data_IF_358751240333
#
_entry.id   IF_358751240333
#
_cell.length_a   1.000
_cell.length_b   1.000
_cell.length_c   1.000
_cell.angle_alpha   90.00
_cell.angle_beta   90.00
_cell.angle_gamma   90.00
#
_symmetry.space_group_name_H-M   'P 1'
#
loop_
_entity.id
_entity.type
_entity.pdbx_description
1 polymer ?
#
# COMPACT_ATOMS: atom_id res chain seq x y z
N UNK A 1 1.11 -25.57 -0.82
CA UNK A 1 1.08 -26.58 0.79
C UNK A 1 -0.14 -25.54 0.94
N UNK A 2 -1.15 -26.42 1.54
CA UNK A 2 -2.44 -26.08 2.31
C UNK A 2 -2.47 -25.35 3.49
N UNK A 3 -3.21 -24.19 3.38
CA UNK A 3 -3.04 -23.00 4.48
C UNK A 3 -4.14 -23.83 5.20
N UNK A 4 -4.31 -25.61 5.68
CA UNK A 4 -5.22 -25.77 6.78
C UNK A 4 -4.76 -26.28 7.89
N UNK A 5 -3.64 -25.28 8.89
CA UNK A 5 -3.54 -25.91 10.10
C UNK A 5 -2.89 -24.61 11.16
N UNK A 6 -3.81 -23.67 11.21
CA UNK A 6 -3.98 -22.77 12.45
C UNK A 6 -5.22 -22.32 12.74
N UNK A 7 -6.27 -22.81 12.67
CA UNK A 7 -7.48 -22.32 13.07
C UNK A 7 -7.66 -23.04 14.56
N UNK A 8 -7.48 -22.57 15.57
CA UNK A 8 -8.00 -22.69 16.66
C UNK A 8 -9.38 -21.91 16.65
N UNK A 9 -10.54 -22.88 16.51
CA UNK A 9 -11.79 -22.28 17.13
C UNK A 9 -12.14 -21.14 18.47
N UNK A 10 -12.23 -20.00 17.68
CA UNK A 10 -12.22 -19.08 18.55
C UNK A 10 -13.94 -18.44 18.48
N UNK A 11 -14.72 -19.18 18.99
CA UNK A 11 -15.99 -19.07 19.00
C UNK A 11 -16.34 -17.58 19.18
N UNK A 12 -17.40 -16.32 18.53
CA UNK A 12 -18.08 -15.29 19.30
C UNK A 12 -18.20 -15.44 20.85
N UNK A 13 -17.52 -14.54 21.76
CA UNK A 13 -17.89 -14.22 22.92
C UNK A 13 -18.99 -13.35 22.95
N UNK A 14 -19.62 -13.53 24.68
CA UNK A 14 -20.80 -13.09 24.93
C UNK A 14 -20.32 -11.57 24.87
N UNK A 15 -19.51 -10.94 25.54
CA UNK A 15 -19.21 -10.07 25.71
C UNK A 15 -19.06 -9.28 24.21
N UNK A 16 -19.70 -7.31 24.35
CA UNK A 16 -19.31 -7.03 23.51
C UNK A 16 -17.79 -6.18 23.05
N UNK A 17 -16.61 -6.37 23.83
CA UNK A 17 -15.57 -6.08 23.38
C UNK A 17 -14.46 -7.40 23.68
N UNK A 18 -13.93 -7.78 23.13
CA UNK A 18 -12.73 -8.93 23.42
C UNK A 18 -11.38 -8.62 22.79
N UNK A 19 -10.08 -9.58 23.24
CA UNK A 19 -9.32 -10.09 22.90
C UNK A 19 -9.16 -10.97 22.61
N UNK A 20 -8.54 -11.80 21.53
CA UNK A 20 -7.81 -12.94 21.04
C UNK A 20 -6.60 -12.77 21.25
N UNK A 21 -5.54 -13.70 22.05
CA UNK A 21 -4.57 -13.50 22.24
C UNK A 21 -3.77 -14.46 21.60
N UNK A 22 -2.94 -14.13 20.65
CA UNK A 22 -2.15 -14.93 19.59
C UNK A 22 -2.93 -15.79 18.73
N UNK A 23 -3.86 -15.41 18.33
CA UNK A 23 -5.23 -15.93 17.62
C UNK A 23 -5.65 -14.83 17.05
N UNK A 24 -5.86 -15.23 15.38
CA UNK A 24 -6.61 -14.22 14.16
C UNK A 24 -7.76 -14.97 13.97
N UNK A 25 -9.08 -14.73 14.23
CA UNK A 25 -10.43 -15.44 13.72
C UNK A 25 -10.42 -16.11 12.89
N UNK A 26 -11.19 -16.94 12.54
CA UNK A 26 -11.48 -16.93 10.87
C UNK A 26 -12.74 -16.10 10.24
N UNK A 27 -13.54 -15.53 10.89
CA UNK A 27 -14.04 -14.24 10.61
C UNK A 27 -13.02 -12.41 10.27
N UNK A 28 -12.07 -12.73 10.93
CA UNK A 28 -11.08 -11.71 10.98
C UNK A 28 -11.25 -10.98 9.67
N UNK A 29 -10.19 -12.41 8.63
CA UNK A 29 -10.32 -12.23 7.00
C UNK A 29 -11.30 -10.91 6.69
N UNK A 30 -12.65 -11.45 6.88
CA UNK A 30 -13.97 -11.04 5.52
C UNK A 30 -14.13 -9.34 6.38
N UNK A 31 -14.12 -9.89 7.80
CA UNK A 31 -14.28 -8.51 8.50
C UNK A 31 -13.80 -7.04 8.60
N UNK A 32 -12.22 -7.24 7.72
CA UNK A 32 -10.57 -6.53 7.67
C UNK A 32 -11.40 -5.91 6.28
N UNK A 33 -11.78 -7.03 5.45
CA UNK A 33 -12.32 -6.11 3.59
C UNK A 33 -13.20 -5.09 4.34
N UNK A 34 -13.99 -6.03 4.68
CA UNK A 34 -15.77 -5.39 4.88
C UNK A 34 -15.20 -3.69 5.56
N UNK A 35 -15.19 -3.74 7.00
CA UNK A 35 -15.11 -2.57 7.73
C UNK A 35 -14.17 -1.42 6.92
N UNK A 36 -12.32 -1.88 6.44
CA UNK A 36 -11.38 -0.96 5.60
C UNK A 36 -11.37 -0.99 4.52
N UNK A 37 -12.22 -2.02 3.67
CA UNK A 37 -11.66 -2.25 2.27
C UNK A 37 -10.64 -1.90 1.94
N UNK A 38 -9.10 -1.68 2.69
CA UNK A 38 -7.61 -1.52 2.13
C UNK A 38 -6.50 -2.64 1.79
N UNK A 39 -6.01 -2.71 1.18
CA UNK A 39 -4.75 -3.38 0.67
C UNK A 39 -3.98 -3.57 1.83
N UNK A 40 -3.52 -2.78 2.67
CA UNK A 40 -2.72 -2.94 3.55
C UNK A 40 -3.33 -3.55 5.04
N UNK A 41 -4.62 -3.21 5.48
CA UNK A 41 -5.49 -4.00 6.69
C UNK A 41 -5.78 -5.52 5.95
N UNK A 42 -5.30 -5.70 4.79
CA UNK A 42 -6.58 -7.43 4.47
C UNK A 42 -5.57 -8.50 5.02
N UNK A 43 -5.87 -9.42 5.45
CA UNK A 43 -5.05 -10.72 6.28
C UNK A 43 -4.59 -11.27 4.36
N UNK A 44 -4.47 -11.01 3.19
CA UNK A 44 -4.62 -11.59 2.37
C UNK A 44 -2.49 -10.79 1.94
N UNK A 45 -2.56 -9.61 2.45
CA UNK A 45 -1.43 -8.91 2.61
C UNK A 45 -0.63 -8.96 4.03
N UNK A 46 -1.14 -9.26 4.88
CA UNK A 46 -0.62 -9.11 6.02
C UNK A 46 -0.35 -11.18 6.64
N UNK A 47 -0.31 -12.01 5.98
CA UNK A 47 -0.10 -13.37 5.59
C UNK A 47 1.73 -13.36 5.88
N UNK A 48 1.74 -12.72 5.16
CA UNK A 48 3.48 -12.60 5.03
C UNK A 48 4.17 -11.98 6.05
N UNK A 49 3.50 -10.77 7.26
CA UNK A 49 4.13 -10.76 8.38
C UNK A 49 4.41 -12.14 9.62
N UNK A 50 4.88 -12.00 10.66
CA UNK A 50 4.89 -13.32 11.49
C UNK A 50 3.62 -13.04 12.23
N UNK A 51 2.48 -13.68 11.84
CA UNK A 51 0.94 -13.45 12.31
C UNK A 51 1.14 -14.83 13.69
N UNK A 52 1.85 -15.24 13.88
CA UNK A 52 1.96 -16.06 15.02
C UNK A 52 2.07 -15.63 16.19
N UNK A 53 2.80 -13.87 16.56
CA UNK A 53 2.71 -13.56 17.74
C UNK A 53 1.60 -12.28 17.55
N UNK A 54 0.37 -12.17 16.71
CA UNK A 54 -0.23 -11.22 16.47
C UNK A 54 -2.05 -11.78 16.92
N UNK A 55 -2.55 -11.08 18.08
CA UNK A 55 -3.57 -10.70 18.94
C UNK A 55 -4.37 -10.02 17.90
N UNK A 56 -5.83 -10.02 18.53
CA UNK A 56 -6.87 -9.59 17.71
C UNK A 56 -7.89 -8.71 18.86
N UNK A 57 -8.01 -7.60 18.74
CA UNK A 57 -8.97 -7.15 19.61
C UNK A 57 -10.36 -7.00 18.57
N UNK A 58 -11.57 -7.21 19.13
CA UNK A 58 -12.46 -6.71 18.71
C UNK A 58 -13.79 -6.44 18.93
N UNK A 59 -14.35 -5.16 18.53
CA UNK A 59 -15.66 -4.52 19.49
C UNK A 59 -16.35 -4.59 18.02
N UNK A 60 -17.82 -5.58 18.79
CA UNK A 60 -19.29 -5.59 18.12
C UNK A 60 -20.31 -4.64 18.29
N UNK A 61 -20.85 -4.29 17.48
CA UNK A 61 -22.25 -3.34 17.63
C UNK A 61 -22.84 -4.03 18.80
N UNK A 62 -23.94 -3.36 19.41
CA UNK A 62 -25.19 -3.94 20.47
C UNK A 62 -26.24 -4.08 19.99
N UNK A 63 -26.50 -3.73 18.31
CA UNK A 63 -27.47 -3.95 17.83
C UNK A 63 -27.47 -5.66 16.95
N UNK A 64 -27.85 -6.97 17.56
CA UNK A 64 -27.16 -8.05 17.55
C UNK A 64 -27.20 -8.78 16.94
N UNK A 65 -27.54 -8.65 15.28
CA UNK A 65 -27.89 -9.69 14.56
C UNK A 65 -26.92 -9.45 13.23
N UNK A 66 -26.04 -8.74 13.35
CA UNK A 66 -25.02 -8.16 12.71
C UNK A 66 -23.80 -9.34 12.50
N UNK A 67 -23.14 -10.79 11.95
CA UNK A 67 -21.68 -11.03 12.27
C UNK A 67 -20.68 -10.09 12.08
N UNK A 68 -20.63 -8.99 11.62
CA UNK A 68 -20.03 -7.94 11.10
C UNK A 68 -19.41 -6.90 12.60
N UNK A 69 -18.28 -7.15 12.90
CA UNK A 69 -17.43 -6.23 14.15
C UNK A 69 -17.96 -4.55 14.07
N UNK A 70 -17.95 -4.20 14.86
CA UNK A 70 -17.73 -2.57 14.68
C UNK A 70 -16.45 -1.96 14.33
N UNK A 71 -15.18 -2.55 14.85
CA UNK A 71 -13.81 -2.13 14.29
C UNK A 71 -12.98 -3.74 15.16
N UNK A 72 -11.90 -3.31 14.33
CA UNK A 72 -11.38 -4.65 14.13
C UNK A 72 -9.89 -4.69 14.25
N UNK A 73 -9.11 -4.54 15.39
CA UNK A 73 -7.68 -4.34 15.32
C UNK A 73 -6.63 -5.71 15.68
N UNK A 74 -5.68 -6.06 15.01
CA UNK A 74 -4.62 -6.62 14.93
C UNK A 74 -3.46 -6.25 15.61
N UNK A 75 -2.92 -6.71 16.45
CA UNK A 75 -2.01 -5.93 17.49
C UNK A 75 -0.69 -6.87 17.79
N UNK A 76 0.62 -6.32 17.98
CA UNK A 76 1.40 -7.26 18.87
C UNK A 76 2.11 -6.16 19.77
N UNK A 77 2.05 -7.29 20.87
CA UNK A 77 2.92 -6.48 22.00
C UNK A 77 4.39 -6.66 22.08
N UNK A 78 4.83 -5.52 22.20
CA UNK A 78 6.12 -4.79 22.04
C UNK A 78 6.79 -4.67 23.57
N UNK A 79 7.54 -5.49 24.39
CA UNK A 79 7.25 -4.53 25.73
C UNK A 79 6.41 -4.07 26.39
N UNK A 80 6.38 -2.44 26.75
CA UNK A 80 5.41 -1.46 26.96
C UNK A 80 5.02 -1.16 25.82
N UNK A 81 4.72 -1.07 24.55
CA UNK A 81 4.05 -0.79 23.66
C UNK A 81 3.52 -1.98 23.05
N UNK A 82 1.62 -1.19 22.46
CA UNK A 82 1.36 -2.11 21.47
C UNK A 82 1.28 -1.71 19.89
N UNK A 83 1.81 -2.22 18.58
CA UNK A 83 1.75 -2.24 17.96
C UNK A 83 0.62 -2.72 16.78
N UNK A 84 -0.19 -1.97 16.46
CA UNK A 84 -1.33 -2.04 15.46
C UNK A 84 -0.06 -2.74 13.98
N UNK A 85 -1.06 -3.98 13.32
CA UNK A 85 -0.10 -4.06 12.47
C UNK A 85 -1.20 -4.04 10.96
N UNK A 86 -2.53 -3.57 11.34
CA UNK A 86 -3.22 -3.00 10.04
C UNK A 86 -2.88 -1.29 10.00
N UNK A 87 -2.61 -1.55 8.59
CA UNK A 87 -2.10 -0.10 7.96
C UNK A 87 -3.14 0.29 6.90
N UNK A 88 -3.12 1.85 6.62
CA UNK A 88 -4.34 2.08 5.55
C UNK A 88 -5.05 2.43 6.00
N UNK A 89 -5.67 2.17 7.38
CA UNK A 89 -7.26 2.46 7.69
C UNK A 89 -7.36 4.48 8.27
N UNK A 90 -8.74 4.22 7.65
CA UNK A 90 -9.70 5.33 8.32
C UNK A 90 -9.73 5.13 9.69
N UNK A 91 -9.23 5.33 10.49
CA UNK A 91 -9.73 5.29 11.63
C UNK A 91 -10.62 6.39 11.88
N UNK A 92 -11.70 5.57 12.84
CA UNK A 92 -12.74 6.87 13.91
C UNK A 92 -12.83 7.17 15.16
N UNK A 93 -12.91 8.04 15.63
CA UNK A 93 -12.30 8.47 17.29
C UNK A 93 -12.85 7.40 17.85
N UNK A 94 -14.35 6.41 17.33
CA UNK A 94 -14.83 5.78 18.89
C UNK A 94 -13.97 4.70 18.64
N UNK A 95 -13.31 4.47 17.62
CA UNK A 95 -12.65 2.82 17.24
C UNK A 95 -11.06 3.18 17.71
N UNK A 96 -10.91 4.14 17.66
CA UNK A 96 -9.50 4.11 18.97
C UNK A 96 -9.60 3.96 19.73
N UNK A 97 -10.28 5.16 20.43
CA UNK A 97 -11.12 6.05 22.00
C UNK A 97 -11.18 4.38 22.70
N UNK A 98 -12.31 3.61 22.21
CA UNK A 98 -12.48 1.99 22.67
C UNK A 98 -11.54 1.22 22.66
N UNK A 99 -11.21 0.71 22.28
CA UNK A 99 -9.69 0.36 21.82
C UNK A 99 -8.22 0.26 22.87
N UNK A 100 -8.19 2.22 22.68
CA UNK A 100 -6.96 2.15 23.47
C UNK A 100 -7.94 2.47 25.39
N UNK A 101 -8.81 2.44 25.21
CA UNK A 101 -9.49 2.20 26.56
C UNK A 101 -9.47 0.95 27.17
N UNK A 102 -10.06 0.07 26.50
CA UNK A 102 -9.99 -1.78 26.49
C UNK A 102 -9.00 -2.37 26.90
N UNK A 103 -8.01 -2.13 25.98
CA UNK A 103 -6.48 -2.21 26.31
C UNK A 103 -5.73 -1.45 27.43
N UNK A 104 -5.46 -0.25 27.98
CA UNK A 104 -5.30 0.30 29.09
C UNK A 104 -5.67 -0.28 30.60
N UNK A 105 -6.91 -0.52 29.94
CA UNK A 105 -8.48 -1.35 30.72
C UNK A 105 -7.59 -2.90 31.98
N UNK A 106 -7.25 -3.78 30.59
CA UNK A 106 -6.88 -4.98 30.83
C UNK A 106 -5.80 -5.53 30.97
N UNK A 107 -4.87 -4.38 30.51
CA UNK A 107 -2.80 -4.40 30.41
C UNK A 107 -2.16 -3.53 30.92
N UNK A 108 -2.20 -3.26 32.30
CA UNK A 108 -1.43 -2.25 33.01
C UNK A 108 0.12 -1.81 32.60
N UNK A 109 0.67 -2.87 31.69
CA UNK A 109 2.73 -2.75 31.25
C UNK A 109 2.41 -1.38 30.02
N UNK A 110 1.29 -1.80 29.32
CA UNK A 110 0.83 -0.96 28.14
C UNK A 110 0.93 0.41 28.60
N UNK A 111 2.72 1.16 28.09
CA UNK A 111 2.39 3.11 28.29
C UNK A 111 1.75 3.62 26.83
N UNK A 112 1.82 2.80 25.46
CA UNK A 112 1.43 3.42 24.84
C UNK A 112 1.22 2.26 23.67
N UNK A 113 -0.05 2.61 22.40
CA UNK A 113 -0.57 2.36 21.55
C UNK A 113 -0.34 2.90 20.02
N UNK A 114 1.05 1.98 19.02
CA UNK A 114 1.08 2.83 17.52
C UNK A 114 0.21 1.76 16.58
N UNK A 115 -0.21 3.25 16.20
CA UNK A 115 -0.42 2.79 14.70
C UNK A 115 0.17 3.57 13.22
N UNK A 116 0.93 2.81 12.50
CA UNK A 116 1.56 2.93 11.78
C UNK A 116 0.72 3.08 10.48
N UNK A 117 1.15 4.57 9.61
CA UNK A 117 0.54 4.89 8.00
C UNK A 117 -0.76 4.47 8.35
N UNK A 118 -1.61 5.29 8.72
CA UNK A 118 -3.08 5.44 8.83
C UNK A 118 -3.60 6.74 8.77
N UNK A 119 -4.98 6.83 8.31
CA UNK A 119 -5.65 8.40 8.04
C UNK A 119 -5.93 8.37 9.74
N UNK A 120 -5.88 9.25 10.77
CA UNK A 120 -6.37 9.61 12.54
C UNK A 120 -7.50 10.04 11.72
N UNK A 121 -8.51 10.09 13.11
CA UNK A 121 -9.51 10.72 13.03
C UNK A 121 -9.42 12.18 13.19
N UNK A 122 -9.90 12.90 12.95
CA UNK A 122 -9.80 15.20 13.14
C UNK A 122 -10.10 15.58 14.03
N UNK A 123 -11.31 14.26 14.82
CA UNK A 123 -11.04 14.91 16.38
C UNK A 123 -10.66 14.61 17.15
N UNK A 124 -10.32 15.37 18.33
CA UNK A 124 -9.36 15.02 19.48
C UNK A 124 -9.61 13.59 20.28
N UNK A 125 -8.91 12.95 19.72
CA UNK A 125 -8.80 11.56 21.18
C UNK A 125 -8.70 11.85 22.61
N UNK A 126 -9.59 11.17 22.65
CA UNK A 126 -9.88 11.38 24.57
C UNK A 126 -8.44 11.03 25.57
N UNK A 127 -7.47 11.01 25.03
CA UNK A 127 -6.06 10.50 25.60
C UNK A 127 -4.77 11.41 24.96
N UNK A 128 -3.74 11.35 25.66
CA UNK A 128 -2.56 11.98 24.60
C UNK A 128 -2.10 11.71 24.09
N UNK A 129 -1.93 11.97 23.03
CA UNK A 129 -1.82 11.27 21.45
C UNK A 129 -0.76 12.23 20.58
N UNK A 130 0.30 11.79 19.93
CA UNK A 130 1.16 12.24 18.90
C UNK A 130 0.92 12.02 17.22
N UNK A 131 0.85 12.64 16.32
CA UNK A 131 1.00 12.40 14.65
C UNK A 131 1.96 13.37 13.94
N UNK A 132 2.41 11.97 13.30
CA UNK A 132 3.56 12.22 12.41
C UNK A 132 3.17 11.45 10.51
N UNK A 133 3.33 12.39 9.88
CA UNK A 133 3.39 12.17 8.43
C UNK A 133 4.75 11.19 8.53
N UNK A 134 4.02 9.87 8.05
CA UNK A 134 5.56 8.99 7.79
C UNK A 134 5.47 8.59 6.29
N UNK A 135 3.98 8.33 5.79
CA UNK A 135 3.95 8.17 4.57
C UNK A 135 2.96 8.83 3.52
N UNK A 136 2.74 8.15 2.11
CA UNK A 136 1.55 8.56 1.56
C UNK A 136 1.39 8.01 0.33
N UNK A 137 -0.05 8.00 -0.10
CA UNK A 137 -0.94 7.55 -1.15
C UNK A 137 -0.87 8.74 -2.18
N UNK A 138 -1.23 7.90 -3.30
CA UNK A 138 -1.41 9.03 -4.53
C UNK A 138 -3.06 8.06 -4.73
N UNK A 139 -4.01 9.02 -4.73
CA UNK A 139 -5.51 8.41 -4.67
C UNK A 139 -5.87 8.99 -5.84
N UNK A 140 -7.03 8.83 -6.61
CA UNK A 140 -7.64 9.10 -7.72
C UNK A 140 -9.63 8.98 -7.28
N UNK A 141 -10.17 9.71 -6.87
CA UNK A 141 -11.78 9.83 -6.75
C UNK A 141 -12.06 9.43 -8.27
N UNK A 142 -12.92 8.36 -8.17
CA UNK A 142 -13.32 8.10 -9.52
C UNK A 142 -14.77 9.11 -9.85
N UNK A 143 -15.41 9.34 -10.64
CA UNK A 143 -16.71 9.63 -11.02
C UNK A 143 -17.49 8.42 -11.32
N UNK A 144 -18.77 8.92 -11.35
CA UNK A 144 -19.34 7.68 -12.22
C UNK A 144 -19.39 7.47 -12.88
N UNK A 145 -19.11 7.68 -14.23
CA UNK A 145 -18.89 7.41 -15.51
C UNK A 145 -17.45 7.44 -16.30
N UNK A 146 -16.97 6.94 -17.62
CA UNK A 146 -15.71 6.94 -18.38
C UNK A 146 -15.26 8.50 -18.80
N UNK A 147 -17.08 8.57 -19.09
CA UNK A 147 -16.77 10.42 -20.15
C UNK A 147 -16.57 11.16 -18.70
N UNK A 148 -17.02 11.60 -17.55
CA UNK A 148 -16.72 12.42 -17.24
C UNK A 148 -15.41 11.96 -16.13
N UNK A 149 -14.72 10.86 -16.30
CA UNK A 149 -13.18 10.30 -16.06
C UNK A 149 -12.38 11.19 -16.74
N UNK A 150 -12.65 11.28 -18.10
CA UNK A 150 -11.95 11.50 -19.87
C UNK A 150 -12.02 13.17 -19.62
N UNK A 151 -13.13 13.96 -19.41
CA UNK A 151 -13.85 15.26 -19.44
C UNK A 151 -12.64 16.09 -18.21
N UNK A 152 -12.04 15.24 -17.06
CA UNK A 152 -11.74 16.04 -15.66
C UNK A 152 -9.84 15.75 -16.54
N UNK A 153 -10.00 15.13 -17.12
CA UNK A 153 -8.08 14.86 -17.61
C UNK A 153 -7.74 16.37 -18.13
N UNK A 154 -6.85 16.48 -18.38
CA UNK A 154 -5.83 17.74 -19.13
C UNK A 154 -6.04 17.41 -20.92
N UNK A 155 -5.84 18.48 -21.39
CA UNK A 155 -5.92 18.69 -23.24
C UNK A 155 -5.09 17.61 -23.37
N UNK A 156 -3.91 17.62 -23.08
CA UNK A 156 -2.62 16.77 -23.26
C UNK A 156 -2.60 15.76 -23.08
N UNK A 157 -3.07 15.60 -21.89
CA UNK A 157 -3.51 13.56 -21.55
C UNK A 157 -4.71 13.44 -22.37
N UNK A 158 -5.76 14.06 -22.48
CA UNK A 158 -6.39 12.98 -23.42
C UNK A 158 -5.95 12.84 -24.55
N UNK A 159 -5.55 14.12 -25.59
CA UNK A 159 -5.00 13.90 -26.74
C UNK A 159 -3.70 12.95 -27.06
N UNK A 160 -2.78 12.67 -25.86
CA UNK A 160 -1.66 11.67 -25.62
C UNK A 160 -2.46 9.87 -25.31
N UNK A 161 -3.67 9.69 -25.11
CA UNK A 161 -4.52 8.48 -24.46
C UNK A 161 -5.06 8.30 -26.20
N UNK A 162 -5.84 9.48 -26.43
CA UNK A 162 -6.34 8.86 -27.97
C UNK A 162 -5.12 9.04 -28.92
N UNK A 163 -4.15 9.06 -29.16
CA UNK A 163 -3.16 9.18 -30.05
C UNK A 163 -2.65 7.78 -29.58
N UNK A 164 -2.28 7.12 -28.45
CA UNK A 164 -1.95 5.95 -28.16
C UNK A 164 -2.29 5.03 -28.90
N UNK A 165 -3.55 5.42 -28.29
CA UNK A 165 -4.76 3.84 -28.73
C UNK A 165 -5.23 3.88 -30.19
N UNK A 166 -5.06 5.36 -30.72
CA UNK A 166 -5.65 4.68 -32.33
C UNK A 166 -4.40 4.52 -33.08
N UNK A 167 -2.87 5.02 -32.39
CA UNK A 167 -1.72 4.14 -33.27
C UNK A 167 -1.72 2.70 -32.90
N UNK A 168 -1.59 2.46 -31.51
CA UNK A 168 -1.58 0.86 -31.80
C UNK A 168 -2.68 0.57 -32.39
N UNK A 169 -3.86 0.54 -32.91
CA UNK A 169 -5.33 0.24 -33.48
C UNK A 169 -4.55 -0.05 -35.18
N UNK A 170 -4.00 0.97 -35.49
CA UNK A 170 -3.84 1.22 -36.98
C UNK A 170 -2.12 0.14 -37.22
N UNK A 171 -1.39 0.34 -36.23
CA UNK A 171 0.18 -0.14 -36.53
C UNK A 171 0.18 -1.27 -36.02
N UNK A 172 -0.45 -1.68 -34.93
CA UNK A 172 -0.28 -3.34 -34.37
C UNK A 172 -1.14 -4.10 -34.66
N UNK A 173 -1.16 -5.23 -35.55
CA UNK A 173 -2.08 -6.03 -36.06
C UNK A 173 -2.25 -7.04 -34.88
N UNK A 174 -3.67 -6.87 -34.63
CA UNK A 174 -4.13 -8.08 -33.13
C UNK A 174 -4.04 -7.20 -32.13
N UNK A 175 -4.25 -5.78 -32.11
CA UNK A 175 -3.62 -4.98 -31.01
C UNK A 175 -5.09 -5.13 -29.95
N UNK A 176 -4.96 -5.97 -29.14
CA UNK A 176 -6.46 -6.36 -28.09
C UNK A 176 -5.78 -5.23 -26.54
N UNK A 177 -6.88 -5.73 -25.69
CA UNK A 177 -6.85 -4.83 -24.52
C UNK A 177 -7.89 -5.59 -23.32
N UNK A 178 -7.62 -6.84 -22.42
CA UNK A 178 -8.26 -7.06 -22.04
C UNK A 178 -7.92 -6.83 -20.19
N UNK A 179 -9.39 -7.24 -19.12
CA UNK A 179 -9.13 -7.23 -18.29
C UNK A 179 -10.06 -8.24 -17.33
N UNK A 180 -9.05 -9.34 -16.77
CA UNK A 180 -9.65 -10.58 -16.19
C UNK A 180 -9.36 -10.93 -14.51
N UNK A 181 -9.77 -11.61 -14.20
CA UNK A 181 -9.44 -11.78 -12.64
C UNK A 181 -8.10 -12.32 -12.28
N UNK A 182 -8.03 -12.17 -11.24
CA UNK A 182 -6.02 -12.53 -10.96
C UNK A 182 -5.98 -14.38 -10.99
N UNK A 183 -7.05 -15.00 -10.40
CA UNK A 183 -7.19 -16.58 -11.03
C UNK A 183 -7.42 -17.20 -12.55
N UNK A 184 -7.96 -16.46 -13.34
CA UNK A 184 -7.67 -16.57 -14.39
C UNK A 184 -6.64 -16.39 -15.95
N UNK A 185 -5.68 -15.54 -15.13
CA UNK A 185 -4.33 -15.23 -15.84
C UNK A 185 -3.74 -16.29 -15.56
N UNK A 186 -2.62 -16.99 -16.46
CA UNK A 186 -1.61 -17.35 -16.29
C UNK A 186 -0.56 -16.76 -15.31
N UNK A 187 0.16 -18.26 -15.21
CA UNK A 187 1.27 -17.87 -14.31
C UNK A 187 2.27 -16.75 -15.08
N UNK A 188 2.83 -17.36 -16.24
CA UNK A 188 3.88 -17.03 -17.08
C UNK A 188 3.34 -15.93 -17.49
N UNK A 189 1.83 -15.44 -17.81
CA UNK A 189 1.76 -14.33 -18.09
C UNK A 189 1.74 -13.03 -16.81
N UNK A 190 1.50 -13.54 -15.96
CA UNK A 190 1.88 -12.24 -14.57
C UNK A 190 3.25 -12.46 -14.08
N UNK A 191 4.26 -13.35 -14.28
CA UNK A 191 5.35 -13.55 -14.62
C UNK A 191 6.69 -12.94 -15.46
N UNK A 192 5.80 -12.11 -16.72
CA UNK A 192 6.32 -11.27 -17.80
C UNK A 192 5.61 -10.33 -17.54
N UNK A 193 4.96 -10.11 -16.55
CA UNK A 193 4.93 -8.41 -16.00
C UNK A 193 5.67 -8.01 -16.06
N UNK A 194 5.93 -9.31 -14.50
CA UNK A 194 6.76 -8.98 -13.49
C UNK A 194 8.39 -8.71 -13.82
N UNK A 195 9.09 -9.50 -15.58
CA UNK A 195 9.81 -9.36 -16.45
C UNK A 195 10.10 -7.57 -16.73
N UNK A 196 8.84 -7.34 -16.93
CA UNK A 196 8.85 -5.55 -17.49
C UNK A 196 9.19 -4.70 -16.56
N UNK A 197 8.54 -5.07 -15.03
CA UNK A 197 9.02 -4.33 -14.19
C UNK A 197 10.59 -3.64 -13.78
N UNK A 198 11.07 -5.44 -13.66
CA UNK A 198 12.63 -5.66 -13.79
C UNK A 198 13.22 -5.06 -14.66
N UNK A 199 12.86 -4.66 -15.59
CA UNK A 199 13.44 -3.97 -17.16
C UNK A 199 13.71 -2.79 -17.24
N UNK A 200 11.81 -2.64 -16.16
CA UNK A 200 12.03 -1.07 -16.38
C UNK A 200 12.73 -0.16 -15.27
N UNK A 201 13.05 -0.83 -13.77
CA UNK A 201 14.02 -0.45 -13.06
C UNK A 201 15.17 -0.56 -13.49
N UNK A 202 15.30 -1.49 -13.88
CA UNK A 202 17.22 -1.56 -14.38
C UNK A 202 17.02 -0.50 -15.21
N UNK A 203 16.43 -0.29 -16.21
CA UNK A 203 16.60 0.86 -17.22
C UNK A 203 16.60 2.57 -16.49
N UNK A 204 15.86 2.45 -14.93
CA UNK A 204 16.33 3.65 -14.17
C UNK A 204 17.34 3.54 -13.24
N UNK A 205 18.38 2.28 -13.43
CA UNK A 205 19.67 1.93 -12.92
C UNK A 205 18.83 2.30 -10.98
N UNK A 206 17.63 1.36 -10.77
CA UNK A 206 17.18 1.46 -9.79
C UNK A 206 17.05 -0.31 -9.89
N UNK A 207 17.34 -0.77 -8.81
CA UNK A 207 16.82 -2.36 -7.95
C UNK A 207 15.15 -2.26 -7.76
N UNK A 208 15.04 -3.80 -8.28
CA UNK A 208 13.19 -3.93 -8.48
C UNK A 208 13.12 -4.21 -6.77
N UNK A 209 12.08 -3.38 -5.93
CA UNK A 209 11.62 -3.93 -4.91
C UNK A 209 11.33 -5.34 -4.97
N UNK A 210 10.82 -5.98 -6.04
CA UNK A 210 10.28 -7.60 -5.92
C UNK A 210 11.51 -8.12 -6.61
N UNK A 211 11.95 -8.96 -4.95
CA UNK A 211 12.61 -10.46 -4.91
C UNK A 211 11.72 -11.65 -5.22
N UNK A 212 12.56 -12.70 -5.00
CA UNK A 212 11.86 -13.61 -5.14
C UNK A 212 10.50 -13.97 -4.07
N UNK A 213 10.51 -13.56 -2.70
CA UNK A 213 9.56 -13.70 -2.08
C UNK A 213 8.54 -12.61 -1.91
N UNK A 214 8.68 -11.22 -2.01
CA UNK A 214 7.81 -10.39 -2.58
C UNK A 214 7.25 -10.64 -3.76
N UNK A 215 7.80 -11.18 -5.17
CA UNK A 215 7.23 -11.64 -6.09
C UNK A 215 6.22 -12.65 -5.78
N UNK A 216 6.48 -13.86 -5.10
CA UNK A 216 5.42 -14.91 -4.73
C UNK A 216 4.13 -14.31 -3.86
N UNK A 217 4.58 -13.63 -2.81
CA UNK A 217 3.28 -12.56 -1.95
C UNK A 217 2.27 -12.08 -3.26
N UNK A 218 3.18 -10.92 -4.30
CA UNK A 218 2.56 -10.00 -4.99
C UNK A 218 1.57 -11.29 -5.57
N UNK A 219 2.00 -12.48 -6.42
CA UNK A 219 0.96 -13.77 -7.05
C UNK A 219 0.29 -13.64 -6.38
N UNK A 220 0.12 -14.64 -4.64
CA UNK A 220 -1.16 -14.87 -3.85
C UNK A 220 -2.06 -13.59 -3.35
N UNK A 221 -1.34 -12.56 -3.79
CA UNK A 221 -2.45 -11.42 -3.54
C UNK A 221 -3.32 -11.65 -4.73
N UNK A 222 -2.96 -11.48 -5.95
CA UNK A 222 -3.05 -11.25 -7.62
C UNK A 222 -3.95 -12.28 -7.46
N UNK A 223 -3.91 -13.73 -7.16
CA UNK A 223 -4.48 -14.96 -6.81
C UNK A 223 -6.16 -14.58 -6.18
N UNK A 224 -5.62 -14.40 -5.46
CA UNK A 224 -6.99 -14.56 -4.46
C UNK A 224 -7.98 -12.66 -4.71
N UNK A 225 -7.67 -11.83 -4.81
CA UNK A 225 -8.36 -10.31 -4.89
C UNK A 225 -7.63 -9.08 -6.38
N UNK A 226 -6.82 -10.01 -7.49
CA UNK A 226 -6.34 -9.61 -8.16
C UNK A 226 -7.00 -9.24 -9.72
N UNK A 227 -7.03 -7.72 -9.95
CA UNK A 227 -7.86 -7.43 -11.85
C UNK A 227 -6.37 -7.35 -12.08
N UNK A 228 -6.12 -7.94 -13.69
CA UNK A 228 -5.38 -7.97 -13.97
C UNK A 228 -5.51 -7.72 -15.15
N UNK A 229 -4.90 -6.36 -16.07
CA UNK A 229 -5.17 -5.99 -17.34
C UNK A 229 -3.80 -6.11 -18.12
N UNK A 230 -4.46 -6.54 -19.90
CA UNK A 230 -3.19 -7.15 -20.78
C UNK A 230 -3.35 -6.86 -22.06
N UNK A 231 -2.47 -6.10 -22.43
CA UNK A 231 -2.29 -5.75 -24.01
C UNK A 231 -1.49 -6.53 -24.69
N UNK A 232 -2.23 -7.00 -25.94
CA UNK A 232 -1.21 -7.74 -26.29
C UNK A 232 -1.41 -7.06 -28.14
N UNK A 233 -0.32 -7.63 -28.62
CA UNK A 233 -0.48 -7.67 -30.39
C UNK A 233 -0.04 -9.33 -31.15
N UNK A 234 0.22 -8.85 -31.99
CA UNK A 234 0.51 -9.91 -32.71
C UNK A 234 2.13 -10.93 -32.64
N UNK A 235 2.70 -9.29 -31.84
CA UNK A 235 4.32 -10.03 -31.23
C UNK A 235 4.10 -10.31 -29.81
N UNK A 236 2.40 -10.81 -29.20
CA UNK A 236 2.42 -10.97 -27.99
C UNK A 236 2.54 -9.97 -26.59
N UNK A 237 2.04 -10.20 -26.14
CA UNK A 237 2.17 -9.49 -24.56
C UNK A 237 2.59 -8.07 -24.58
N UNK A 238 3.07 -6.68 -24.77
CA UNK A 238 3.44 -5.45 -24.93
C UNK A 238 3.09 -4.99 -23.47
N UNK A 239 2.23 -4.89 -22.64
CA UNK A 239 1.89 -4.66 -21.21
C UNK A 239 1.29 -5.37 -20.36
N UNK A 240 1.08 -5.40 -19.23
CA UNK A 240 0.54 -5.62 -17.97
C UNK A 240 0.29 -4.61 -17.34
N UNK A 241 -0.89 -4.58 -16.21
CA UNK A 241 -1.45 -3.85 -15.14
C UNK A 241 -1.54 -5.06 -14.07
N UNK A 242 -0.94 -5.13 -13.04
CA UNK A 242 -1.11 -6.33 -12.04
C UNK A 242 -2.05 -4.88 -10.79
N UNK A 243 -3.36 -4.88 -10.48
CA UNK A 243 -4.24 -4.24 -9.63
C UNK A 243 -5.16 -5.60 -8.34
N UNK A 244 -5.53 -4.67 -7.23
CA UNK A 244 -5.97 -5.55 -6.43
C UNK A 244 -6.93 -5.02 -6.13
N UNK A 245 -8.51 -5.59 -5.80
CA UNK A 245 -9.76 -4.80 -5.60
C UNK A 245 -9.85 -5.42 -4.09
N UNK A 246 -10.45 -4.10 -3.01
CA UNK A 246 -10.85 -4.08 -1.31
C UNK A 246 -12.08 -3.35 -1.70
N UNK A 247 -12.89 -3.93 -1.09
CA UNK A 247 -14.43 -3.12 -1.24
C UNK A 247 -14.79 -2.21 -2.86
N UNK A 248 -14.89 -0.85 -2.16
CA UNK A 248 -14.80 -0.22 -3.29
C UNK A 248 -13.32 0.67 -3.67
N UNK A 249 -12.30 0.15 -3.42
CA UNK A 249 -11.40 0.63 -3.68
C UNK A 249 -10.16 -0.35 -4.57
N UNK A 250 -9.62 0.13 -5.28
CA UNK A 250 -9.10 -0.44 -6.20
C UNK A 250 -7.50 0.12 -6.00
N UNK A 251 -6.15 -1.07 -5.81
CA UNK A 251 -5.01 0.00 -5.58
C UNK A 251 -3.91 -1.04 -6.80
N UNK A 252 -3.34 -0.16 -7.83
CA UNK A 252 -2.39 -0.60 -9.08
C UNK A 252 -0.74 -0.69 -8.23
N UNK A 253 -0.80 -1.81 -8.36
CA UNK A 253 0.54 -2.66 -7.60
C UNK A 253 1.93 -2.24 -8.70
N UNK A 254 1.65 -3.11 -9.63
CA UNK A 254 2.54 -2.96 -10.93
C UNK A 254 1.83 -2.46 -12.14
N UNK A 255 2.61 -1.21 -13.51
CA UNK A 255 1.84 -1.25 -14.50
C UNK A 255 3.40 -1.44 -14.91
N UNK A 256 3.38 -2.36 -15.75
CA UNK A 256 4.63 -2.57 -17.04
C UNK A 256 4.49 -2.58 -18.42
N UNK A 257 5.66 -2.28 -18.72
CA UNK A 257 5.60 -2.63 -20.58
C UNK A 257 6.78 -2.93 -21.10
N UNK A 258 7.01 -3.92 -22.17
CA UNK A 258 7.97 -3.94 -22.63
C UNK A 258 8.36 -2.41 -23.23
N UNK A 259 9.29 -2.32 -23.41
CA UNK A 259 10.13 -0.79 -23.87
C UNK A 259 10.37 -0.91 -25.33
N UNK A 260 10.02 -2.15 -25.92
CA UNK A 260 9.63 -2.36 -27.60
C UNK A 260 8.79 -1.29 -27.93
N UNK A 261 7.70 -1.20 -27.18
CA UNK A 261 6.45 -0.25 -27.22
C UNK A 261 6.51 1.00 -27.08
N UNK A 262 7.63 1.65 -26.25
CA UNK A 262 7.53 3.21 -25.83
C UNK A 262 7.01 4.07 -26.70
N UNK A 263 7.16 4.35 -27.62
CA UNK A 263 6.21 4.72 -28.91
C UNK A 263 4.75 4.63 -29.04
N UNK A 264 4.53 3.54 -28.46
CA UNK A 264 2.80 3.40 -28.15
C UNK A 264 2.26 4.02 -27.35
N UNK A 265 3.40 4.13 -26.03
CA UNK A 265 2.67 4.60 -24.50
C UNK A 265 1.94 3.70 -23.85
N UNK A 266 2.02 2.27 -24.21
CA UNK A 266 1.57 1.20 -23.46
C UNK A 266 1.36 1.55 -22.01
N UNK A 267 2.64 1.79 -21.51
CA UNK A 267 2.42 1.83 -19.73
C UNK A 267 1.53 2.74 -19.71
N UNK A 268 1.48 4.05 -20.03
CA UNK A 268 -0.03 5.34 -19.47
C UNK A 268 -0.84 4.60 -20.28
N UNK A 269 -1.64 3.97 -21.31
CA UNK A 269 -2.83 3.11 -21.81
C UNK A 269 -3.31 2.43 -20.74
N UNK A 270 -2.56 1.42 -20.77
CA UNK A 270 -2.64 0.28 -19.71
C UNK A 270 -2.89 0.78 -18.49
N UNK A 271 -2.44 1.90 -17.91
CA UNK A 271 -3.15 2.61 -16.78
C UNK A 271 -4.26 3.28 -16.82
N UNK A 272 -5.03 4.21 -17.68
CA UNK A 272 -5.71 4.63 -18.20
C UNK A 272 -7.22 3.83 -18.65
N UNK A 273 -6.55 2.75 -19.13
CA UNK A 273 -8.09 1.37 -18.97
C UNK A 273 -8.21 0.97 -18.11
N UNK A 274 -7.18 0.06 -16.61
CA UNK A 274 -7.46 0.20 -15.78
C UNK A 274 -8.39 0.60 -15.02
N UNK A 275 -8.14 2.61 -15.32
CA UNK A 275 -9.09 3.13 -14.34
C UNK A 275 -10.20 2.89 -14.52
N UNK A 276 -10.44 3.59 -16.46
CA UNK A 276 -12.02 3.13 -16.96
C UNK A 276 -12.58 1.86 -16.40
N UNK A 277 -12.38 0.63 -16.07
CA UNK A 277 -12.85 -0.72 -16.22
C UNK A 277 -12.77 -0.21 -14.71
N UNK A 278 -11.89 0.39 -13.85
CA UNK A 278 -12.63 0.55 -12.25
C UNK A 278 -13.83 1.52 -11.92
N UNK A 279 -13.98 2.27 -12.78
CA UNK A 279 -15.19 2.81 -12.92
C UNK A 279 -16.00 2.03 -13.11
N UNK A 280 -16.01 1.87 -14.39
CA UNK A 280 -17.55 0.48 -15.32
C UNK A 280 -17.60 -0.39 -14.16
N UNK A 281 -17.10 -0.87 -13.10
CA UNK A 281 -17.08 -1.97 -12.01
C UNK A 281 -17.91 -1.40 -10.52
N UNK A 282 -18.21 -0.14 -10.81
CA UNK A 282 -18.29 1.12 -9.46
C UNK A 282 -17.61 0.94 -8.93
N UNK A 283 -16.23 0.48 -8.84
CA UNK A 283 -14.64 1.27 -8.00
C UNK A 283 -15.07 2.64 -7.64
N UNK A 284 -14.75 3.25 -6.49
CA UNK A 284 -14.87 4.70 -5.86
C UNK A 284 -13.56 5.82 -5.80
N UNK A 285 -12.75 4.66 -5.26
CA UNK A 285 -11.04 5.16 -5.19
C UNK A 285 -10.09 4.20 -5.94
N UNK A 286 -9.23 5.00 -6.78
CA UNK A 286 -8.53 4.36 -7.82
C UNK A 286 -6.80 4.46 -7.02
N UNK A 287 -5.97 3.53 -5.92
CA UNK A 287 -4.60 3.89 -5.52
C UNK A 287 -3.83 3.53 -6.48
N UNK A 288 -3.07 4.50 -6.43
CA UNK A 288 -1.39 4.74 -7.56
C UNK A 288 -0.02 4.20 -6.53
N UNK A 289 -0.53 4.39 -5.24
CA UNK A 289 0.22 3.99 -4.43
C UNK A 289 1.65 5.16 -3.98
N UNK A 290 2.64 4.93 -3.65
CA UNK A 290 3.55 6.14 -3.66
C UNK A 290 4.22 6.14 -4.69
N UNK A 291 5.46 7.23 -4.80
CA UNK A 291 6.46 7.44 -5.73
C UNK A 291 6.32 8.37 -6.65
N UNK A 292 6.44 8.72 -7.97
CA UNK A 292 6.69 9.96 -8.77
C UNK A 292 5.37 10.28 -9.09
N UNK A 293 5.03 11.48 -8.61
CA UNK A 293 3.61 12.64 -8.69
C UNK A 293 3.29 12.79 -10.33
N UNK A 294 4.59 13.48 -10.82
CA UNK A 294 4.07 13.77 -12.04
C UNK A 294 3.39 13.24 -12.86
N UNK A 295 3.56 12.11 -13.03
CA UNK A 295 3.03 10.85 -14.13
C UNK A 295 1.82 10.80 -13.28
N UNK A 296 1.52 10.77 -11.90
CA UNK A 296 0.40 10.65 -11.21
C UNK A 296 -1.30 11.60 -11.14
N UNK A 297 0.07 12.61 -11.17
CA UNK A 297 -1.07 13.79 -11.20
C UNK A 297 -1.90 13.92 -12.84
N UNK A 298 -1.50 13.49 -14.25
CA UNK A 298 -1.92 13.73 -15.15
C UNK A 298 -3.30 12.80 -15.76
N UNK A 299 -3.47 11.64 -14.38
CA UNK A 299 -4.31 10.88 -13.84
C UNK A 299 -5.22 11.33 -13.35
N UNK A 300 -5.15 12.77 -12.49
CA UNK A 300 -5.90 12.86 -11.56
C UNK A 300 -5.60 12.44 -10.32
N UNK A 301 -4.82 11.97 -10.22
CA UNK A 301 -4.15 11.68 -8.63
C UNK A 301 -3.83 12.94 -7.97
N UNK A 302 -4.42 12.38 -6.39
CA UNK A 302 -4.25 13.60 -5.10
C UNK A 302 -3.24 13.03 -4.15
N UNK A 303 -2.59 13.26 -3.68
CA UNK A 303 -1.98 13.14 -2.22
C UNK A 303 -2.49 13.00 -1.17
N UNK A 304 -2.89 11.58 -0.72
CA UNK A 304 -3.17 11.71 0.60
C UNK A 304 -2.00 11.00 1.66
N UNK A 305 -1.90 11.77 2.52
CA UNK A 305 -1.10 11.41 3.38
C UNK A 305 -1.53 10.53 4.92
N UNK A 306 -0.85 9.73 5.35
CA UNK A 306 -1.03 8.83 5.78
C UNK A 306 -0.13 9.13 7.06
N UNK A 307 -0.30 9.17 8.74
CA UNK A 307 0.57 9.47 9.24
C UNK A 307 0.66 7.77 10.33
N UNK A 308 1.70 8.28 11.52
CA UNK A 308 1.93 7.56 12.44
C UNK A 308 1.38 8.21 13.48
N UNK A 309 0.29 7.62 14.13
CA UNK A 309 -0.60 7.85 14.88
C UNK A 309 0.01 7.30 16.53
N UNK A 310 0.61 8.01 18.08
CA UNK A 310 0.93 7.02 19.32
C UNK A 310 -0.13 7.47 20.02
N UNK A 311 -0.71 7.02 20.86
CA UNK A 311 -1.96 6.98 21.78
C UNK A 311 -1.47 6.72 22.96
N UNK A 312 -0.78 7.18 24.23
CA UNK A 312 -0.72 7.11 25.81
C UNK A 312 -1.62 7.03 26.63
N UNK A 313 -0.82 6.38 27.69
CA UNK A 313 -1.72 5.72 28.80
C UNK A 313 -2.20 7.25 29.30
N UNK A 314 -1.12 7.87 29.48
CA UNK A 314 -1.10 9.45 30.38
C UNK A 314 -0.02 10.17 29.78
N UNK A 315 -0.54 11.27 30.35
CA UNK A 315 0.91 12.22 30.15
C UNK A 315 2.05 12.53 30.13
N UNK A 316 2.53 11.55 31.80
CA UNK A 316 3.15 11.53 31.81
C UNK A 316 4.11 9.96 31.26
N UNK A 317 3.27 9.32 30.78
CA UNK A 317 3.89 8.16 29.92
C UNK A 317 4.60 8.90 28.58
N UNK A 318 3.21 9.52 28.15
CA UNK A 318 4.24 10.65 26.81
C UNK A 318 5.34 11.43 27.09
N UNK A 319 5.72 11.93 28.19
CA UNK A 319 6.90 12.22 28.97
C UNK A 319 8.24 12.19 29.01
N UNK A 320 7.56 10.25 29.29
CA UNK A 320 8.94 9.46 29.94
C UNK A 320 9.25 9.11 28.35
N UNK A 321 8.73 9.56 26.98
CA UNK A 321 9.07 8.68 26.27
C UNK A 321 9.98 9.50 24.73
N UNK A 322 11.06 10.08 25.33
CA UNK A 322 11.80 11.45 24.68
C UNK A 322 12.42 10.77 23.56
N UNK A 323 13.10 9.58 23.77
CA UNK A 323 13.83 9.21 22.37
C UNK A 323 12.90 8.45 21.35
N UNK A 324 11.84 8.22 21.95
CA UNK A 324 10.92 7.61 20.58
C UNK A 324 10.03 8.91 20.10
N UNK A 325 9.62 9.75 20.79
CA UNK A 325 9.08 10.96 19.97
C UNK A 325 10.21 11.57 19.27
N UNK A 326 11.52 11.77 19.52
CA UNK A 326 12.80 12.11 18.49
C UNK A 326 12.85 11.30 17.78
N UNK A 327 12.68 10.06 17.67
CA UNK A 327 12.60 9.14 16.52
C UNK A 327 11.74 9.31 15.31
N UNK A 328 10.17 10.00 15.74
CA UNK A 328 9.06 9.87 15.20
C UNK A 328 9.60 11.27 14.37
N UNK A 329 10.15 12.33 14.91
CA UNK A 329 9.85 13.77 14.68
C UNK A 329 11.42 13.67 13.57
N UNK A 330 12.14 13.38 13.51
CA UNK A 330 13.21 12.91 12.70
C UNK A 330 12.62 11.97 11.81
N UNK A 331 12.04 10.89 11.32
CA UNK A 331 10.93 10.45 10.49
C UNK A 331 10.35 11.75 9.67
N UNK A 332 9.63 12.09 10.12
CA UNK A 332 8.72 13.06 9.64
C UNK A 332 9.54 14.13 9.14
N UNK A 333 10.88 14.55 9.62
CA UNK A 333 11.75 15.74 9.08
C UNK A 333 12.45 15.37 7.55
N UNK A 334 12.67 14.25 7.83
CA UNK A 334 13.60 13.14 6.91
C UNK A 334 12.27 12.98 5.71
N UNK A 335 10.93 12.43 5.84
CA UNK A 335 9.67 12.60 5.12
C UNK A 335 9.80 13.43 4.52
N UNK A 336 9.41 15.31 4.61
CA UNK A 336 9.05 16.50 4.47
C UNK A 336 10.66 16.58 3.47
N UNK A 337 11.88 16.56 4.13
CA UNK A 337 12.56 17.10 3.07
C UNK A 337 12.82 15.82 1.60
N UNK A 338 12.88 14.89 1.98
CA UNK A 338 12.50 13.77 0.85
C UNK A 338 11.32 14.43 -0.07
N UNK A 339 10.69 15.13 0.53
CA UNK A 339 9.27 15.26 -0.81
C UNK A 339 9.88 16.46 -1.38
N UNK A 340 10.11 17.79 -0.76
CA UNK A 340 10.74 19.43 -0.89
C UNK A 340 11.36 18.85 -2.03
N UNK A 341 12.42 17.94 -1.80
CA UNK A 341 13.40 17.48 -3.05
C UNK A 341 12.97 16.92 -4.26
N UNK A 342 11.51 16.44 -4.08
CA UNK A 342 10.97 15.50 -5.32
C UNK A 342 10.61 16.62 -5.94
N UNK A 343 9.78 17.62 -5.20
CA UNK A 343 8.73 18.68 -5.59
C UNK A 343 9.25 19.61 -6.22
N UNK A 344 10.45 20.09 -5.69
CA UNK A 344 11.99 21.11 -5.88
C UNK A 344 12.35 20.43 -7.72
N UNK A 345 12.89 19.38 -7.56
CA UNK A 345 13.33 18.15 -9.02
C UNK A 345 12.33 18.61 -10.35
N UNK A 346 10.99 18.49 -9.91
CA UNK A 346 9.73 18.24 -11.06
C UNK A 346 9.26 19.70 -11.48
N UNK A 347 9.80 20.88 -10.72
CA UNK A 347 9.46 22.80 -10.84
C UNK A 347 10.89 22.79 -11.97
N UNK A 348 11.42 22.00 -11.83
CA UNK A 348 13.17 22.75 -12.29
C UNK A 348 13.96 22.02 -13.21
N UNK A 349 12.99 22.18 -14.29
CA UNK A 349 13.63 21.58 -15.80
C UNK A 349 15.10 22.49 -16.80
N UNK A 350 15.29 23.20 -15.69
CA UNK A 350 16.05 24.17 -16.40
C UNK A 350 17.24 25.17 -15.45
N UNK A 351 17.00 24.73 -14.33
CA UNK A 351 18.26 25.56 -13.30
C UNK A 351 19.09 24.58 -13.04
N UNK A 352 20.79 25.20 -12.72
CA UNK A 352 21.71 24.63 -11.68
C UNK A 352 21.24 24.06 -10.67
N UNK A 353 20.43 24.43 -10.16
CA UNK A 353 19.65 23.66 -8.47
C UNK A 353 19.57 22.09 -8.95
N UNK A 354 19.04 21.88 -10.05
CA UNK A 354 18.64 20.35 -10.50
C UNK A 354 19.68 19.74 -10.56
N UNK A 355 20.85 19.48 -11.25
CA UNK A 355 22.00 19.10 -11.16
C UNK A 355 21.86 18.95 -9.72
N UNK A 356 22.19 20.42 -9.03
CA UNK A 356 22.66 19.89 -7.10
C UNK A 356 21.95 18.85 -6.73
N UNK A 357 20.86 19.25 -6.80
CA UNK A 357 19.70 18.31 -6.08
C UNK A 357 20.03 16.84 -6.96
N UNK A 358 20.13 16.66 -8.16
CA UNK A 358 20.66 15.27 -9.07
C UNK A 358 22.15 14.69 -7.90
N UNK A 359 22.70 15.83 -7.88
CA UNK A 359 24.53 15.13 -7.53
C UNK A 359 24.20 14.88 -5.71
N UNK A 360 22.84 15.35 -5.09
CA UNK A 360 22.83 15.62 -3.60
C UNK A 360 22.33 14.32 -3.26
N UNK A 361 20.77 13.53 -4.07
CA UNK A 361 20.38 12.61 -4.73
C UNK A 361 21.23 11.30 -4.79
N UNK A 362 22.45 11.45 -5.43
CA UNK A 362 23.05 10.31 -6.07
C UNK A 362 24.09 10.10 -4.86
N UNK A 363 24.50 11.21 -4.03
CA UNK A 363 25.71 11.00 -3.14
C UNK A 363 24.64 10.57 -1.48
N UNK A 364 23.34 10.79 -1.20
CA UNK A 364 22.70 10.18 -0.86
C UNK A 364 22.11 8.77 -0.78
N UNK A 365 22.31 8.16 -1.65
CA UNK A 365 21.93 6.58 -2.43
C UNK A 365 23.52 6.05 -2.61
N UNK A 366 24.38 6.72 -2.43
CA UNK A 366 25.61 5.60 -2.66
C UNK A 366 26.29 5.36 -1.09
N UNK A 367 25.63 6.48 0.11
CA UNK A 367 25.70 6.31 0.96
C UNK A 367 24.89 5.43 1.83
N UNK A 368 23.67 5.19 1.33
CA UNK A 368 22.96 4.12 1.53
C UNK A 368 23.29 2.91 1.07
N UNK A 369 23.80 2.89 -0.16
CA UNK A 369 24.34 1.25 -0.31
C UNK A 369 25.62 1.14 0.27
N UNK A 370 26.29 1.91 0.95
CA UNK A 370 27.65 2.08 1.73
C UNK A 370 27.31 1.25 3.03
N UNK A 371 26.41 1.59 3.80
CA UNK A 371 25.85 1.56 5.31
C UNK A 371 25.01 -0.01 5.01
N UNK A 372 24.44 -0.17 3.90
CA UNK A 372 24.21 -1.54 3.62
C UNK A 372 24.84 -2.43 3.45
N UNK A 373 25.96 -2.24 3.14
CA UNK A 373 26.88 -3.17 2.42
C UNK A 373 27.82 -3.59 3.77
N UNK A 374 28.08 -2.42 4.73
CA UNK A 374 28.52 -2.20 6.08
C UNK A 374 28.11 -3.40 6.81
N UNK A 375 26.15 -3.05 6.89
CA UNK A 375 25.91 -4.29 7.49
C UNK A 375 25.65 -5.78 7.73
N UNK A 376 26.47 -6.49 6.33
CA UNK A 376 26.34 -7.83 6.55
C UNK A 376 27.01 -8.53 7.40
N UNK A 377 26.83 -9.11 8.17
CA UNK A 377 27.34 -10.06 9.31
C UNK A 377 28.37 -11.18 8.63
N UNK A 378 29.64 -10.80 9.07
CA UNK A 378 30.46 -11.58 8.12
C UNK A 378 29.95 -12.88 8.42
N UNK A 379 29.77 -13.70 7.30
CA UNK A 379 29.44 -15.39 7.46
C UNK A 379 30.39 -16.32 8.37
N UNK A 380 30.88 -16.48 8.74
CA UNK A 380 32.09 -17.29 9.95
C UNK A 380 32.48 -18.18 8.81
N UNK A 381 33.70 -18.19 8.23
CA UNK A 381 34.28 -19.48 7.78
C UNK A 381 34.49 -20.47 9.40
N UNK A 382 33.78 -21.33 8.73
CA UNK A 382 33.34 -23.06 9.66
C UNK A 382 35.19 -23.33 8.69
N UNK A 383 36.16 -23.41 9.66
CA UNK A 383 37.46 -24.40 9.84
C UNK A 383 36.25 -25.88 9.94
N UNK A 384 36.70 -26.29 8.89
CA UNK A 384 36.46 -27.86 8.86
C UNK A 384 37.69 -28.58 9.39
N UNK A 385 37.85 -29.68 10.14
CA UNK A 385 39.10 -30.55 10.41
C UNK A 385 39.22 -31.70 9.08
#
# INVERSE_FOLDING_TARGET
MSLTRLTSFCSKPAASESIYRHCIPDFAANALDTLYGNLHSSLATLNFTNLSKTSTYVKWTEESNSNNPESIFLFQKLGQSLHVVNEGMRLKKNEVDNFCAYVFANDQEINRIDFHAVVPPQQRLSRPNLRWVCTEDIVITLPNDEQNYLNQLGKATRKSIKKHLTRAQRELPNFTHSIQKGNQVSEDALMKIVGFNHSRMAGKEKLSALDSQTTKQLLAIIRSHGIVGLVNSDRGMGAGTLACRFGDDVFSLITAHDPTYDAFGFGTLSRHLMIIHSIQTGAQRFHLLGGNMSSKRSALGVRETLEHLTVYRSPVNMLRDPKFTLQLATNAVKYHLHRWLEDQSANSESSGMARFIHALRHSIRAWRRWNSLSKTPALTRGSQP
#
